data_IF_817976715318
#
_entry.id   IF_817976715318
#
_cell.length_a   1.000
_cell.length_b   1.000
_cell.length_c   1.000
_cell.angle_alpha   90.00
_cell.angle_beta   90.00
_cell.angle_gamma   90.00
#
_symmetry.space_group_name_H-M   'P 1'
#
loop_
_entity.id
_entity.type
_entity.pdbx_description
1 polymer ?
#
# COMPACT_ATOMS: atom_id res chain seq x y z
N UNK A 1 -18.02 -10.98 14.11
CA UNK A 1 -17.90 -9.53 13.60
C UNK A 1 -17.59 -8.69 14.08
N UNK A 2 -18.13 -8.36 15.87
CA UNK A 2 -16.92 -7.51 16.81
C UNK A 2 -15.95 -7.49 16.96
N UNK A 3 -15.36 -9.01 17.18
CA UNK A 3 -14.02 -9.43 17.43
C UNK A 3 -12.65 -9.22 16.33
N UNK A 4 -13.65 -9.73 15.23
CA UNK A 4 -12.97 -9.17 14.07
C UNK A 4 -12.08 -7.78 13.84
N UNK A 5 -13.36 -6.70 13.81
CA UNK A 5 -13.42 -5.26 13.80
C UNK A 5 -12.19 -5.33 14.72
N UNK A 6 -12.50 -5.69 16.27
CA UNK A 6 -11.20 -6.09 17.23
C UNK A 6 -9.75 -6.09 16.63
N UNK A 7 -9.38 -6.93 16.47
CA UNK A 7 -8.04 -7.61 15.75
C UNK A 7 -7.69 -6.43 14.49
N UNK A 8 -8.32 -6.04 13.34
CA UNK A 8 -8.33 -5.37 12.68
C UNK A 8 -8.10 -3.86 12.88
N UNK A 9 -8.84 -3.49 14.01
CA UNK A 9 -8.29 -1.98 14.41
C UNK A 9 -6.96 -2.44 15.50
N UNK A 10 -7.03 -3.40 16.12
CA UNK A 10 -5.21 -3.85 16.77
C UNK A 10 -4.34 -3.63 15.97
N UNK A 11 -4.48 -4.41 14.69
CA UNK A 11 -3.50 -4.61 13.40
C UNK A 11 -3.52 -3.11 12.94
N UNK A 12 -4.23 -2.36 12.78
CA UNK A 12 -3.79 -0.76 12.09
C UNK A 12 -3.06 -0.64 12.76
N UNK A 13 -3.35 -0.13 14.16
CA UNK A 13 -3.05 0.76 15.57
C UNK A 13 -1.59 0.16 15.66
N UNK A 14 -1.29 -1.36 16.16
CA UNK A 14 -0.04 -1.57 16.17
C UNK A 14 1.28 -0.89 14.96
N UNK A 15 0.73 -0.57 13.52
CA UNK A 15 1.70 -0.51 12.47
C UNK A 15 1.36 1.12 12.41
N UNK A 16 0.43 1.76 12.77
CA UNK A 16 0.22 3.15 12.74
C UNK A 16 0.95 4.15 13.84
N UNK A 17 1.55 3.25 15.13
CA UNK A 17 2.24 4.07 15.97
C UNK A 17 3.60 4.54 15.46
N UNK A 18 4.40 3.59 14.73
CA UNK A 18 5.35 3.87 13.77
C UNK A 18 5.47 4.98 12.91
N UNK A 19 4.32 5.18 12.35
CA UNK A 19 4.35 7.19 11.47
C UNK A 19 5.19 7.86 11.76
N UNK A 20 5.31 8.27 12.78
CA UNK A 20 5.91 9.40 13.19
C UNK A 20 7.78 9.07 12.53
N UNK A 21 7.89 7.73 12.55
CA UNK A 21 9.45 7.55 11.97
C UNK A 21 9.54 7.63 10.60
N UNK A 22 8.61 8.00 9.83
CA UNK A 22 8.23 8.12 8.20
C UNK A 22 8.42 9.45 7.78
N UNK A 23 8.23 10.08 8.91
CA UNK A 23 7.96 11.69 8.73
C UNK A 23 9.49 12.73 8.71
N UNK A 24 9.74 13.15 8.19
CA UNK A 24 10.84 13.71 8.61
C UNK A 24 11.15 15.68 7.61
N UNK A 25 11.19 16.79 8.64
CA UNK A 25 10.90 17.87 8.06
C UNK A 25 9.41 18.19 7.58
N UNK A 26 8.32 17.39 8.28
CA UNK A 26 7.20 17.68 7.15
C UNK A 26 7.06 16.53 6.10
N UNK A 27 7.94 16.11 5.56
CA UNK A 27 7.71 15.09 4.27
C UNK A 27 7.78 14.03 4.74
N UNK A 28 6.93 12.37 3.80
CA UNK A 28 7.13 11.65 3.74
C UNK A 28 8.74 10.99 3.49
N UNK A 29 9.00 10.32 4.18
CA UNK A 29 10.57 9.19 3.74
C UNK A 29 10.25 8.13 3.90
N UNK A 30 10.04 7.43 3.21
CA UNK A 30 9.91 5.48 2.70
C UNK A 30 11.02 5.14 2.76
N UNK A 31 10.93 4.25 3.77
CA UNK A 31 12.09 3.35 4.50
C UNK A 31 12.33 1.96 2.88
N UNK A 32 13.31 1.90 3.00
CA UNK A 32 13.72 0.60 1.51
C UNK A 32 13.88 1.48 0.17
N UNK A 33 14.18 0.76 -0.35
CA UNK A 33 14.27 2.01 -2.26
C UNK A 33 12.85 1.18 -2.84
N UNK A 34 12.34 0.37 -2.58
CA UNK A 34 11.07 -0.26 -3.61
C UNK A 34 10.17 0.55 -3.40
N UNK A 35 9.61 1.19 -2.43
CA UNK A 35 8.57 2.12 -2.15
C UNK A 35 8.73 3.58 -2.96
N UNK A 36 9.86 3.97 -3.30
CA UNK A 36 10.26 5.03 -4.00
C UNK A 36 10.14 4.38 -5.55
N UNK A 37 10.52 3.50 -5.88
CA UNK A 37 10.11 3.17 -7.16
C UNK A 37 8.56 2.66 -7.70
N UNK A 38 7.96 2.31 -6.33
CA UNK A 38 6.17 2.42 -6.80
C UNK A 38 5.82 3.48 -6.77
N UNK A 39 6.23 5.08 -6.02
CA UNK A 39 5.76 6.17 -6.27
C UNK A 39 6.09 6.84 -7.49
N UNK A 40 7.03 6.07 -8.18
CA UNK A 40 7.76 6.64 -9.53
C UNK A 40 6.26 6.00 -10.37
N UNK A 41 6.23 4.77 -10.61
CA UNK A 41 5.14 3.97 -11.41
C UNK A 41 3.75 4.35 -10.71
N UNK A 42 3.32 4.32 -9.85
CA UNK A 42 2.18 5.16 -9.64
C UNK A 42 1.99 6.89 -9.79
N UNK A 43 2.79 7.44 -10.01
CA UNK A 43 2.71 8.52 -10.33
C UNK A 43 2.98 8.63 -12.14
N UNK A 44 3.51 8.15 -12.34
CA UNK A 44 3.39 7.76 -14.17
C UNK A 44 1.46 7.57 -14.23
N UNK A 45 1.17 6.35 -13.75
CA UNK A 45 0.17 6.12 -13.53
C UNK A 45 -1.29 6.93 -13.68
N UNK A 46 -1.03 7.63 -12.39
CA UNK A 46 -1.99 8.60 -12.12
C UNK A 46 -1.89 9.92 -13.36
N UNK A 47 -1.10 9.75 -13.67
CA UNK A 47 -1.11 10.49 -15.05
C UNK A 47 -1.54 10.14 -16.85
N UNK A 48 -0.94 9.01 -16.44
CA UNK A 48 -1.41 8.30 -17.81
C UNK A 48 -2.61 7.36 -18.17
N UNK A 49 -3.47 7.49 -16.62
CA UNK A 49 -3.92 6.26 -16.53
C UNK A 49 -4.91 5.31 -17.85
N UNK A 50 -4.91 4.24 -18.22
CA UNK A 50 -4.67 3.11 -17.20
C UNK A 50 -3.29 2.79 -17.83
N UNK A 51 -2.79 3.50 -18.92
CA UNK A 51 -1.23 2.74 -18.83
C UNK A 51 -0.16 2.81 -17.99
N UNK A 52 0.60 1.72 -18.00
CA UNK A 52 1.83 1.84 -16.85
C UNK A 52 2.82 2.36 -17.55
N UNK A 53 4.07 2.37 -16.50
CA UNK A 53 5.48 2.59 -17.55
C UNK A 53 6.16 1.21 -17.11
N UNK A 54 5.88 0.62 -18.57
CA UNK A 54 6.56 -0.54 -18.71
C UNK A 54 8.04 -1.13 -18.90
N UNK A 55 8.69 0.02 -19.57
CA UNK A 55 10.34 0.82 -19.75
C UNK A 55 10.35 1.47 -19.35
N UNK A 56 11.38 2.24 -18.09
CA UNK A 56 11.90 3.31 -17.81
C UNK A 56 13.37 3.36 -17.67
N UNK A 57 13.66 4.45 -18.80
CA UNK A 57 14.71 5.31 -19.44
C UNK A 57 15.41 5.77 -18.27
N UNK A 58 15.03 6.38 -16.85
CA UNK A 58 15.36 7.06 -16.42
C UNK A 58 16.25 6.34 -15.26
N UNK A 59 16.24 4.71 -15.52
CA UNK A 59 16.94 3.95 -14.55
C UNK A 59 17.79 2.90 -15.12
N UNK A 60 18.92 2.02 -14.49
CA UNK A 60 19.86 1.35 -15.57
C UNK A 60 20.52 1.86 -16.27
N UNK A 61 20.62 3.77 -16.43
CA UNK A 61 21.67 4.02 -17.49
C UNK A 61 23.05 3.49 -17.70
N UNK A 62 23.41 3.78 -19.00
CA UNK A 62 22.82 4.32 -20.11
C UNK A 62 21.93 3.56 -20.70
N UNK A 63 21.11 2.41 -20.60
CA UNK A 63 20.22 1.05 -21.77
C UNK A 63 18.83 2.00 -21.00
N UNK A 64 18.27 2.04 -19.76
CA UNK A 64 17.00 1.48 -19.52
C UNK A 64 16.85 0.39 -18.11
N UNK A 65 15.93 0.22 -18.12
CA UNK A 65 15.81 -1.27 -17.37
C UNK A 65 13.97 -1.45 -17.71
N UNK A 66 13.51 -2.71 -17.74
CA UNK A 66 11.89 -2.41 -17.21
C UNK A 66 11.61 -2.75 -16.37
N UNK A 67 10.28 -1.49 -15.69
CA UNK A 67 10.00 -1.89 -14.66
C UNK A 67 9.41 -3.65 -13.64
N UNK A 68 9.45 -4.18 -14.76
CA UNK A 68 9.14 -5.46 -13.99
C UNK A 68 7.67 -5.82 -13.26
N UNK A 69 8.02 -5.85 -11.72
CA UNK A 69 6.94 -6.34 -11.05
C UNK A 69 6.40 -4.75 -10.75
N UNK A 70 6.62 -3.73 -11.31
CA UNK A 70 6.14 -2.26 -10.73
C UNK A 70 5.33 -1.68 -11.70
N UNK A 71 3.99 -0.79 -11.48
CA UNK A 71 3.57 -0.40 -12.06
C UNK A 71 2.30 -1.34 -12.22
N UNK A 72 2.08 -2.33 -11.28
CA UNK A 72 1.00 -3.38 -11.88
C UNK A 72 0.06 -3.36 -10.66
N UNK A 73 -0.69 -4.49 -9.93
CA UNK A 73 -1.96 -4.23 -9.54
C UNK A 73 -1.58 -3.36 -8.26
N UNK A 74 -0.96 -3.65 -7.37
CA UNK A 74 -0.71 -2.65 -6.41
C UNK A 74 -0.78 -1.29 -6.90
N UNK A 75 -0.56 -0.92 -7.85
CA UNK A 75 0.11 0.30 -8.41
C UNK A 75 -1.11 0.87 -8.96
N UNK A 76 -2.16 -0.02 -9.52
CA UNK A 76 -3.51 0.45 -9.95
C UNK A 76 -4.52 0.70 -8.29
N UNK A 77 -4.55 -0.33 -7.58
CA UNK A 77 -5.08 0.01 -6.36
C UNK A 77 -4.39 1.47 -5.85
N UNK A 78 -3.61 1.80 -5.61
CA UNK A 78 -2.85 3.03 -4.96
C UNK A 78 -3.02 4.24 -5.92
N UNK A 79 -3.08 4.08 -7.36
CA UNK A 79 -3.77 5.34 -7.79
C UNK A 79 -5.32 5.69 -7.72
N UNK A 80 -6.39 4.46 -7.73
CA UNK A 80 -7.54 5.00 -7.14
C UNK A 80 -7.80 5.19 -6.08
N UNK A 81 -7.27 4.51 -5.05
CA UNK A 81 -6.96 5.26 -3.49
C UNK A 81 -6.63 6.06 -3.38
N UNK A 82 -5.50 6.92 -3.92
CA UNK A 82 -4.93 8.79 -4.10
C UNK A 82 -6.26 9.67 -4.63
N UNK A 83 -6.67 9.28 -5.70
CA UNK A 83 -7.86 9.86 -6.28
C UNK A 83 -9.22 10.26 -5.12
N UNK A 84 -9.50 9.14 -4.46
CA UNK A 84 -10.41 9.02 -3.71
C UNK A 84 -9.35 10.09 -2.41
N UNK A 85 -9.02 9.94 -1.56
CA UNK A 85 -8.35 9.87 -0.62
C UNK A 85 -7.23 11.38 -0.40
N UNK A 86 -6.63 11.89 -1.42
CA UNK A 86 -5.62 12.61 -1.82
C UNK A 86 -6.48 14.25 -1.65
N UNK A 87 -7.95 14.38 -1.69
CA UNK A 87 -8.74 15.49 -1.16
C UNK A 87 -8.42 16.01 0.09
N UNK A 88 -8.43 14.51 0.82
CA UNK A 88 -8.38 15.02 2.37
C UNK A 88 -6.85 14.61 3.20
N UNK A 89 -6.17 13.91 2.45
CA UNK A 89 -4.86 13.81 2.85
C UNK A 89 -3.50 14.88 1.90
N UNK A 90 -2.62 15.52 2.53
CA UNK A 90 -2.28 15.86 1.94
C UNK A 90 -1.18 15.98 0.56
N UNK A 91 -0.37 14.65 0.79
CA UNK A 91 -0.02 14.15 -0.86
C UNK A 91 -0.28 12.41 -1.25
N UNK A 92 0.39 12.30 -2.65
CA UNK A 92 0.54 10.95 -3.20
C UNK A 92 1.29 10.52 -2.03
N UNK A 93 2.63 10.56 -1.50
CA UNK A 93 3.32 9.82 -0.30
C UNK A 93 2.40 9.97 1.00
N UNK A 94 1.77 10.39 1.13
CA UNK A 94 1.52 10.11 2.62
C UNK A 94 0.06 8.85 2.40
N UNK A 95 -0.60 8.87 1.18
CA UNK A 95 -1.69 7.98 1.09
C UNK A 95 -1.47 6.50 1.01
N UNK A 96 -0.42 6.72 -0.21
CA UNK A 96 0.74 5.39 0.18
C UNK A 96 1.42 4.98 1.65
N UNK A 97 1.99 5.75 2.07
CA UNK A 97 2.19 5.05 3.13
C UNK A 97 0.74 5.06 4.44
N UNK A 98 -0.16 5.32 4.52
CA UNK A 98 -1.33 5.06 5.08
C UNK A 98 -1.98 3.57 5.08
N UNK A 99 -2.24 3.63 3.36
CA UNK A 99 -2.53 2.62 2.24
C UNK A 99 -2.04 1.07 2.80
N UNK A 100 -0.86 1.16 3.22
CA UNK A 100 0.24 -0.15 3.22
C UNK A 100 -0.13 -0.74 4.97
N UNK A 101 -0.54 0.16 5.32
CA UNK A 101 -1.17 -0.40 6.79
C UNK A 101 -2.01 -1.05 7.22
N UNK A 102 -3.36 -0.15 6.01
CA UNK A 102 -4.79 -0.49 5.73
C UNK A 102 -4.61 -2.17 4.94
N UNK A 103 -4.00 -1.96 4.34
CA UNK A 103 -4.06 -3.44 3.32
C UNK A 103 -3.69 -4.27 4.16
N UNK A 104 -2.28 -3.97 4.97
CA UNK A 104 -1.61 -5.02 5.62
C UNK A 104 -2.40 -5.81 7.15
N UNK A 105 -3.29 -4.85 7.63
CA UNK A 105 -4.53 -4.77 8.74
C UNK A 105 -5.60 -5.68 7.79
N UNK A 106 -6.37 -5.46 6.53
CA UNK A 106 -7.20 -5.87 5.97
C UNK A 106 -6.93 -7.62 5.67
N UNK A 107 -5.71 -7.89 5.51
CA UNK A 107 -5.62 -9.46 5.37
C UNK A 107 -5.93 -10.24 6.67
N UNK A 108 -6.88 -9.71 7.72
CA UNK A 108 -7.41 -10.51 8.70
C UNK A 108 -8.61 -11.10 8.04
N UNK A 109 -9.23 -10.11 7.27
CA UNK A 109 -10.46 -10.71 6.58
C UNK A 109 -10.58 -12.03 5.75
N UNK A 110 -9.78 -12.13 4.77
CA UNK A 110 -9.43 -13.48 3.92
C UNK A 110 -9.12 -14.18 4.87
N UNK A 111 -7.88 -14.18 5.65
CA UNK A 111 -7.24 -15.25 6.49
C UNK A 111 -8.81 -15.70 7.64
N UNK A 112 -9.18 -15.07 8.17
CA UNK A 112 -10.52 -15.63 8.97
C UNK A 112 -11.35 -16.71 7.82
N UNK A 113 -11.58 -16.21 6.83
CA UNK A 113 -12.83 -17.04 5.87
C UNK A 113 -12.01 -18.25 5.54
N UNK A 114 -10.53 -18.06 5.45
CA UNK A 114 -9.68 -19.33 5.12
C UNK A 114 -9.80 -19.94 6.20
N UNK A 115 -9.33 -20.33 7.19
CA UNK A 115 -9.29 -20.62 8.25
C UNK A 115 -10.96 -21.58 8.62
N UNK A 116 -11.92 -20.54 8.48
CA UNK A 116 -13.31 -21.11 8.77
C UNK A 116 -13.66 -22.12 7.33
N UNK A 117 -13.10 -22.32 6.77
CA UNK A 117 -13.31 -23.78 5.89
C UNK A 117 -12.95 -24.99 6.24
N UNK A 118 -11.77 -25.04 7.38
CA UNK A 118 -11.38 -26.07 8.61
C UNK A 118 -11.80 -26.13 9.69
N UNK A 119 -12.43 -24.91 10.79
CA UNK A 119 -12.60 -24.37 11.52
C UNK A 119 -13.83 -23.91 12.07
N UNK A 120 -14.54 -24.15 13.23
CA UNK A 120 -15.65 -23.23 13.56
C UNK A 120 -15.29 -21.53 14.09
N UNK A 121 -16.36 -21.02 14.39
CA UNK A 121 -16.02 -19.50 14.14
C UNK A 121 -15.25 -19.14 15.01
N UNK A 122 -15.24 -19.06 16.41
CA UNK A 122 -14.19 -19.08 17.41
C UNK A 122 -12.73 -19.57 17.44
N UNK A 123 -12.85 -20.40 16.81
CA UNK A 123 -10.96 -21.14 16.53
C UNK A 123 -10.38 -20.90 15.53
N UNK A 124 -11.22 -20.00 14.94
CA UNK A 124 -10.87 -19.24 13.35
C UNK A 124 -10.28 -17.64 13.28
N UNK A 125 -10.48 -17.16 14.70
CA UNK A 125 -10.40 -15.91 15.21
C UNK A 125 -9.13 -15.95 15.89
N UNK A 126 -8.27 -17.15 16.27
CA UNK A 126 -7.29 -17.19 16.90
C UNK A 126 -6.15 -17.69 15.84
#
# INVERSE_FOLDING_TARGET
>A
VPVLLGIFAFMLWTRLRSYGNFIQNGEVYFRGNDAWYHLRTTSYLLENYPSTLPYDVWTGFPVGTNAGQFGTLWDHIMAVGIWIARPIMGSTEEVMLVMSPIIGALVAVPTYFIARRFVDRVPALV
#
